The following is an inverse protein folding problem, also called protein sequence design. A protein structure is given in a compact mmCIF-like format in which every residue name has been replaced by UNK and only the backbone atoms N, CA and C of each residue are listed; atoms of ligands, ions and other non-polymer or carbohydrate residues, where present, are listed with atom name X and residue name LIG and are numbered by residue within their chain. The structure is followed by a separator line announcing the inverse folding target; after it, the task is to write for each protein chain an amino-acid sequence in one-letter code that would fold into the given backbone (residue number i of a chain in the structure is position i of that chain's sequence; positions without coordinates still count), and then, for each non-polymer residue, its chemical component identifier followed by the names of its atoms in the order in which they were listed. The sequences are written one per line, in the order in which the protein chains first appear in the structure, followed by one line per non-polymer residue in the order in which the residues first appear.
data_IF_803405581248
#
_entry.id   IF_803405581248
#
_cell.length_a   1.000
_cell.length_b   1.000
_cell.length_c   1.000
_cell.angle_alpha   90.00
_cell.angle_beta   90.00
_cell.angle_gamma   90.00
#
_symmetry.space_group_name_H-M   'P 1'
#
loop_
_entity.id
_entity.type
_entity.pdbx_description
1 polymer ?
#
# COMPACT_ATOMS: atom_id res chain seq x y z
N UNK A 1 -2.66 8.29 16.80
CA UNK A 1 -3.14 8.12 15.61
C UNK A 1 -2.16 8.60 14.85
N UNK A 2 -1.05 10.03 15.02
CA UNK A 2 -0.10 10.52 14.44
C UNK A 2 1.06 9.71 14.11
N UNK A 3 1.73 9.04 14.71
CA UNK A 3 2.97 8.19 14.82
C UNK A 3 2.84 6.96 13.85
N UNK A 4 1.43 6.60 13.64
CA UNK A 4 1.32 5.33 12.34
C UNK A 4 1.35 5.89 11.15
N UNK A 5 0.36 6.44 10.90
CA UNK A 5 -0.17 7.52 9.50
C UNK A 5 1.31 7.99 9.36
N UNK A 6 2.28 8.56 9.95
CA UNK A 6 3.79 9.03 9.64
C UNK A 6 4.58 8.26 9.33
N UNK A 7 4.66 6.32 9.70
CA UNK A 7 5.23 5.09 9.24
C UNK A 7 4.55 4.97 7.91
N UNK A 8 3.27 4.47 7.76
CA UNK A 8 2.93 4.23 6.47
C UNK A 8 3.08 5.84 5.56
N UNK A 9 2.95 6.48 5.32
CA UNK A 9 3.24 7.62 4.75
C UNK A 9 4.88 7.06 4.14
N UNK A 10 5.40 7.43 5.56
CA UNK A 10 7.81 6.85 5.20
C UNK A 10 8.03 5.30 4.44
N UNK A 11 6.96 4.44 4.43
CA UNK A 11 6.51 3.57 3.50
C UNK A 11 6.50 3.78 1.73
N UNK A 12 5.71 4.30 1.84
CA UNK A 12 4.96 4.45 0.62
C UNK A 12 6.05 5.31 -0.30
N UNK A 13 6.57 6.29 0.64
CA UNK A 13 7.89 7.33 0.18
C UNK A 13 8.61 6.44 -0.38
N UNK A 14 9.47 5.74 0.59
CA UNK A 14 10.24 5.08 0.03
C UNK A 14 9.85 3.77 -0.77
N UNK A 15 9.38 3.09 -0.80
CA UNK A 15 8.77 2.15 -1.74
C UNK A 15 8.61 2.92 -3.26
N UNK A 16 7.77 3.67 -3.59
CA UNK A 16 7.81 4.59 -4.89
C UNK A 16 9.27 4.77 -5.13
N UNK A 17 10.06 4.92 -3.95
CA UNK A 17 11.81 5.62 -4.82
C UNK A 17 12.60 4.45 -5.03
N UNK A 18 11.68 3.31 -5.17
CA UNK A 18 12.76 1.74 -5.15
C UNK A 18 13.33 0.97 -4.75
N UNK A 19 12.36 1.31 -3.57
CA UNK A 19 12.99 0.60 -1.71
C UNK A 19 12.26 -0.97 -1.87
N UNK A 20 12.89 -1.78 -1.93
CA UNK A 20 12.04 -3.43 -2.44
C UNK A 20 11.43 -3.54 -0.49
N UNK A 21 12.25 -3.53 0.47
CA UNK A 21 11.72 -3.95 1.67
C UNK A 21 10.73 -2.94 1.78
N UNK A 22 10.85 -1.44 1.82
CA UNK A 22 9.70 -0.39 2.04
C UNK A 22 8.11 -1.27 1.03
N UNK A 23 8.81 -1.57 -0.33
CA UNK A 23 7.39 -2.52 -0.51
C UNK A 23 6.92 -3.93 -0.56
N UNK A 24 7.82 -4.99 0.01
CA UNK A 24 7.52 -6.30 0.59
C UNK A 24 6.62 -5.54 2.12
N UNK A 25 7.02 -4.93 2.68
CA UNK A 25 6.53 -4.36 4.29
C UNK A 25 4.83 -3.78 3.71
N UNK A 26 4.63 -2.99 2.91
CA UNK A 26 3.57 -2.33 2.87
C UNK A 26 2.89 -3.99 2.27
N UNK A 27 2.77 -4.86 1.25
CA UNK A 27 2.28 -5.63 0.60
C UNK A 27 1.86 -6.88 2.04
N UNK A 28 3.08 -7.27 2.72
CA UNK A 28 2.78 -7.99 4.09
C UNK A 28 2.01 -7.29 5.11
N UNK A 29 1.97 -6.08 4.68
CA UNK A 29 0.56 -5.45 5.66
C UNK A 29 -0.84 -5.31 5.22
N UNK A 30 -1.05 -5.91 4.04
CA UNK A 30 -2.13 -6.01 3.38
C UNK A 30 -2.58 -7.25 3.21
N UNK A 31 -1.33 -8.25 2.98
CA UNK A 31 -2.05 -9.47 2.81
C UNK A 31 -2.97 -10.29 3.76
N UNK A 32 -3.47 -9.90 4.25
CA UNK A 32 -4.84 -10.73 5.13
C UNK A 32 -5.94 -9.98 4.76
N UNK A 33 -5.86 -8.74 4.21
CA UNK A 33 -6.99 -8.60 2.97
C UNK A 33 -6.54 -8.89 1.37
N UNK A 34 -6.02 -8.88 0.85
CA UNK A 34 -5.34 -9.63 -0.07
C UNK A 34 -6.27 -11.03 -0.15
N UNK A 35 -5.63 -11.94 0.80
CA UNK A 35 -5.86 -12.72 0.85
C UNK A 35 -7.46 -13.25 1.15
N UNK A 36 -7.81 -12.26 2.42
CA UNK A 36 -9.77 -12.67 2.12
C UNK A 36 -10.49 -12.23 1.08
N UNK A 37 -9.58 -11.55 0.30
CA UNK A 37 -10.59 -10.91 -0.91
C UNK A 37 -10.12 -12.06 -2.11
N UNK A 38 -9.64 -13.12 -2.06
CA UNK A 38 -8.70 -13.80 -3.32
C UNK A 38 -9.50 -15.25 -2.99
N UNK A 39 -10.50 -15.36 -1.73
CA UNK A 39 -11.55 -16.84 -2.07
C UNK A 39 -12.61 -16.76 -3.08
N UNK A 40 -12.58 -17.71 -4.10
CA UNK A 40 -14.13 -17.88 -4.90
C UNK A 40 -14.34 -19.55 -4.54
N UNK A 41 -15.79 -19.42 -4.18
CA UNK A 41 -16.63 -20.72 -4.12
C UNK A 41 -15.69 -21.39 -2.62
N UNK A 42 -15.35 -20.81 -1.75
CA UNK A 42 -14.25 -20.99 -0.81
C UNK A 42 -13.17 -21.11 -0.61
N UNK A 43 -12.81 -21.71 -1.71
CA UNK A 43 -11.05 -21.79 -1.84
C UNK A 43 -10.36 -20.85 -2.65
N UNK A 44 -9.14 -21.11 -2.00
CA UNK A 44 -8.29 -19.46 -2.16
C UNK A 44 -7.85 -19.63 -3.32
N UNK A 45 -8.17 -18.78 -4.51
CA UNK A 45 -7.56 -18.37 -5.50
C UNK A 45 -6.27 -17.62 -5.81
N UNK A 46 -5.17 -18.53 -5.57
CA UNK A 46 -3.93 -17.74 -5.61
C UNK A 46 -3.50 -17.00 -6.98
N UNK A 47 -4.03 -16.98 -8.35
CA UNK A 47 -4.15 -16.07 -9.36
C UNK A 47 -4.77 -14.45 -8.78
N UNK A 48 -5.86 -14.95 -8.46
CA UNK A 48 -6.87 -13.78 -7.45
C UNK A 48 -5.20 -13.12 -6.80
N UNK A 49 -4.67 -13.75 -5.99
CA UNK A 49 -3.59 -12.99 -4.67
C UNK A 49 -3.07 -12.25 -5.40
N UNK A 50 -2.28 -13.08 -6.78
CA UNK A 50 -1.02 -12.08 -7.64
C UNK A 50 -1.76 -11.23 -7.46
N UNK A 51 -3.28 -11.26 -8.93
CA UNK A 51 -3.50 -10.15 -9.63
C UNK A 51 -4.08 -9.10 -8.35
N UNK A 52 -4.30 -9.27 -6.90
CA UNK A 52 -4.65 -8.41 -6.02
C UNK A 52 -3.15 -7.35 -5.30
N UNK A 53 -2.50 -8.39 -5.89
CA UNK A 53 -0.89 -8.00 -4.95
C UNK A 53 -0.93 -7.18 -6.09
N UNK A 54 -0.56 -7.29 -7.55
CA UNK A 54 0.32 -6.27 -8.63
C UNK A 54 -0.93 -5.29 -8.56
N UNK A 55 -2.20 -5.07 -8.40
CA UNK A 55 -2.88 -3.96 -8.00
C UNK A 55 -2.67 -3.19 -7.13
N UNK A 56 -2.19 -3.51 -6.08
CA UNK A 56 -1.58 -2.77 -4.68
C UNK A 56 -0.65 -2.32 -5.23
N UNK A 57 0.59 -2.91 -6.06
CA UNK A 57 1.74 -2.26 -6.59
C UNK A 57 1.48 -1.48 -7.15
N UNK A 58 0.58 -1.76 -7.72
CA UNK A 58 0.09 -0.17 -9.18
C UNK A 58 -0.23 0.91 -8.03
N UNK A 59 -1.18 0.45 -7.19
CA UNK A 59 -1.79 1.70 -6.54
C UNK A 59 -0.67 2.44 -5.21
N UNK A 60 0.05 1.65 -4.78
CA UNK A 60 1.20 2.23 -3.70
C UNK A 60 2.08 2.94 -4.73
N UNK A 61 2.61 2.73 -6.42
CA UNK A 61 3.56 3.39 -7.21
C UNK A 61 2.64 4.64 -7.62
N UNK A 62 1.13 4.47 -7.79
CA UNK A 62 0.73 6.06 -8.33
C UNK A 62 0.29 6.53 -7.00
N UNK A 63 0.06 6.42 -5.75
CA UNK A 63 -0.40 7.39 -4.70
C UNK A 63 -0.08 8.45 -4.51
N UNK A 64 -0.86 9.70 -4.17
CA UNK A 64 -0.54 11.13 -4.42
C UNK A 64 -0.70 11.52 -2.78
N UNK A 65 0.07 12.09 -2.22
CA UNK A 65 -0.07 12.53 -1.07
C UNK A 65 -0.83 13.87 -1.12
N UNK A 66 -1.71 14.63 -0.67
CA UNK A 66 -2.50 15.63 -0.54
C UNK A 66 -1.83 16.24 0.34
N UNK A 67 -1.20 17.69 -0.44
CA UNK A 67 -0.37 18.56 0.18
C UNK A 67 -1.25 19.51 1.09
N UNK A 68 -0.95 19.82 2.43
CA UNK A 68 -1.63 20.58 3.18
C UNK A 68 -1.04 21.77 3.07
N UNK A 69 -1.89 23.13 2.11
CA UNK A 69 -1.55 24.12 1.95
C UNK A 69 -1.36 24.95 3.05
N UNK A 70 -0.48 24.87 3.79
CA UNK A 70 0.10 25.89 4.49
C UNK A 70 -0.04 27.18 4.33
N UNK A 71 -1.49 27.83 4.17
CA UNK A 71 -1.62 29.71 4.24
C UNK A 71 -0.83 30.03 5.18
N UNK A 72 0.85 30.21 4.77
CA UNK A 72 1.83 31.81 5.57
C UNK A 72 1.18 32.88 4.60
N UNK A 73 0.31 33.72 5.12
CA UNK A 73 -0.11 34.97 4.84
C UNK A 73 0.40 35.83 5.75
N UNK A 74 1.41 36.33 4.93
CA UNK A 74 2.43 37.49 5.67
C UNK A 74 2.16 38.68 7.00
#
# INVERSE_FOLDING_TARGET
MDLENSKLEKLVVKAQQGDGVAMSTLISMFYPLIRKNSYINGELNEDCVQELTIRLIIAIRRFKFIKKNTSQSF
#
